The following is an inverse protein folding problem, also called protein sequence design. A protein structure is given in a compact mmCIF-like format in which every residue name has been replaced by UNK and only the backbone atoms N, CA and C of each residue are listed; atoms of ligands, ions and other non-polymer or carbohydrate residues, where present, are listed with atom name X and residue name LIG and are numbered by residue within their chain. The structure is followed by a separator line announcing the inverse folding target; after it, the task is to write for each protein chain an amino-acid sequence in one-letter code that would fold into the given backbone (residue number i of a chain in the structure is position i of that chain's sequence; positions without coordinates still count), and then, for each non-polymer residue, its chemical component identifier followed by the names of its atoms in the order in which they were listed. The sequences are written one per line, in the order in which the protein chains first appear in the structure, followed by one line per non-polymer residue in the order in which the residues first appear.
data_IF_468793713060
#
_entry.id   IF_468793713060
#
_cell.length_a   1.000
_cell.length_b   1.000
_cell.length_c   1.000
_cell.angle_alpha   90.00
_cell.angle_beta   90.00
_cell.angle_gamma   90.00
#
_symmetry.space_group_name_H-M   'P 1'
#
loop_
_entity.id
_entity.type
_entity.pdbx_description
1 polymer ?
#
# COMPACT_ATOMS: atom_id res chain seq x y z
N UNK A 1 -17.16 -2.41 9.55
CA UNK A 1 -16.17 -0.95 9.29
C UNK A 1 -15.05 -1.75 8.56
N UNK A 2 -14.27 -1.85 7.16
CA UNK A 2 -13.19 -2.30 7.22
C UNK A 2 -11.99 -1.78 7.74
N UNK A 3 -10.84 -1.84 8.51
CA UNK A 3 -9.74 -1.86 8.74
C UNK A 3 -9.02 -0.78 7.50
N UNK A 4 -8.78 0.17 7.90
CA UNK A 4 -8.06 0.81 6.97
C UNK A 4 -6.38 0.98 7.74
N UNK A 5 -5.33 1.00 6.96
CA UNK A 5 -4.07 1.72 7.10
C UNK A 5 -3.34 2.56 6.59
N UNK A 6 -2.25 3.31 6.85
CA UNK A 6 -1.54 3.99 5.86
C UNK A 6 -0.25 3.26 5.56
N UNK A 7 0.03 3.91 4.48
CA UNK A 7 1.11 3.25 3.49
C UNK A 7 2.31 4.20 4.19
N UNK A 8 3.11 3.21 4.51
CA UNK A 8 4.61 3.73 5.05
C UNK A 8 5.28 4.76 3.53
N UNK A 9 4.83 4.79 2.55
CA UNK A 9 5.35 4.98 1.43
C UNK A 9 5.27 6.16 0.63
N UNK A 10 3.94 6.30 0.28
CA UNK A 10 3.15 7.30 -0.28
C UNK A 10 2.04 7.73 0.89
N UNK A 11 2.14 7.52 1.56
CA UNK A 11 0.90 8.30 2.69
C UNK A 11 -0.69 7.82 2.50
N UNK A 12 -0.79 6.75 1.42
CA UNK A 12 -2.11 6.88 0.76
C UNK A 12 -2.82 5.62 1.68
N UNK A 13 -4.21 5.71 1.75
CA UNK A 13 -4.87 4.60 2.37
C UNK A 13 -4.81 3.64 2.23
N UNK A 14 -4.58 2.59 2.84
CA UNK A 14 -4.71 1.14 1.93
C UNK A 14 -5.46 -0.09 2.79
N UNK A 15 -5.55 -1.23 2.80
CA UNK A 15 -5.76 -2.20 3.13
C UNK A 15 -4.78 -2.67 3.87
N UNK A 16 -4.82 -3.39 5.27
CA UNK A 16 -4.05 -3.93 6.06
C UNK A 16 -3.70 -4.98 5.20
N UNK A 17 -2.53 -5.68 5.35
CA UNK A 17 -2.10 -6.93 4.88
C UNK A 17 -1.98 -7.18 3.53
N UNK A 18 -2.22 -5.95 2.50
CA UNK A 18 -1.85 -5.73 1.47
C UNK A 18 -1.06 -4.83 0.74
N UNK A 19 -0.28 -5.17 -0.29
CA UNK A 19 0.09 -4.27 -1.45
C UNK A 19 -0.87 -2.84 -1.55
N UNK A 20 -0.23 -1.85 -1.58
CA UNK A 20 -0.47 -0.24 -1.67
C UNK A 20 -1.10 -0.22 -3.30
N UNK A 21 -1.95 -0.09 -3.56
CA UNK A 21 -2.23 -0.13 -4.77
C UNK A 21 -2.08 1.09 -5.50
N UNK A 22 -1.75 2.44 -4.36
CA UNK A 22 -1.26 3.33 -5.42
C UNK A 22 -0.05 3.29 -5.63
N UNK A 23 1.39 2.81 -4.92
CA UNK A 23 2.61 3.20 -5.32
C UNK A 23 2.77 1.24 -5.30
N UNK A 24 2.25 0.48 -5.39
CA UNK A 24 2.86 -1.32 -5.48
C UNK A 24 3.81 -1.38 -3.93
N UNK A 25 3.77 -0.54 -3.54
CA UNK A 25 4.59 -1.40 -2.64
C UNK A 25 3.97 -1.91 -1.21
N UNK A 26 4.65 -2.47 -0.63
CA UNK A 26 5.10 -3.95 0.56
C UNK A 26 5.80 -3.79 0.74
N UNK A 27 5.89 -3.81 1.95
CA UNK A 27 7.67 -4.10 3.32
C UNK A 27 8.13 -3.44 2.51
N UNK A 28 8.33 -2.69 2.12
CA UNK A 28 9.48 -0.92 1.52
C UNK A 28 9.99 -1.90 0.02
N UNK A 29 9.34 -2.75 -0.48
CA UNK A 29 9.27 -3.15 -1.64
C UNK A 29 8.70 -3.39 -2.52
N UNK A 30 8.40 -3.32 -3.98
CA UNK A 30 8.01 -2.76 -4.88
C UNK A 30 7.27 -4.07 -5.29
N UNK A 31 6.45 -4.63 -5.60
CA UNK A 31 5.73 -5.60 -5.76
C UNK A 31 4.91 -5.41 -6.78
N UNK A 32 4.21 -4.39 -6.98
CA UNK A 32 3.95 -4.17 -8.44
C UNK A 32 3.87 -2.95 -8.87
N UNK A 33 4.79 -2.86 -10.31
CA UNK A 33 4.73 -1.67 -11.17
C UNK A 33 3.70 -0.95 -11.25
N UNK A 34 3.21 0.12 -10.99
CA UNK A 34 1.90 0.94 -11.10
C UNK A 34 2.52 1.87 -12.03
N UNK A 35 2.15 1.89 -13.03
CA UNK A 35 2.18 2.58 -13.96
C UNK A 35 1.58 4.48 -13.46
#
# INVERSE_FOLDING_TARGET
MPARSTCPQCGAVKLPHRVCGNCGYYNKREVIEVE
#
